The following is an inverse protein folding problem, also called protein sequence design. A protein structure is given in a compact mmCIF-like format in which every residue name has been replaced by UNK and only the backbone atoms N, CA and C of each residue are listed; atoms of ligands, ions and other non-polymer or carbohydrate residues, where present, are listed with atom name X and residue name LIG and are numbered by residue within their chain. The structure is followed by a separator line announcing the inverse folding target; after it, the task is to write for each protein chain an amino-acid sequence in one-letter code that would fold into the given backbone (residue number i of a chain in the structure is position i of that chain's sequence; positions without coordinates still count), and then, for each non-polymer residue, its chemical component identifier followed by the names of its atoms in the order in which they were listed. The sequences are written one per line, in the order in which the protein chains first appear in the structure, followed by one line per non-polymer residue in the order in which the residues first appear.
data_IF_406642509433
#
_entry.id   IF_406642509433
#
_cell.length_a   1.000
_cell.length_b   1.000
_cell.length_c   1.000
_cell.angle_alpha   90.00
_cell.angle_beta   90.00
_cell.angle_gamma   90.00
#
_symmetry.space_group_name_H-M   'P 1'
#
loop_
_entity.id
_entity.type
_entity.pdbx_description
1 polymer ?
#
# COMPACT_ATOMS: atom_id res chain seq x y z
N UNK A 1 -13.18 2.54 -6.80
CA UNK A 1 -11.97 3.96 -6.45
C UNK A 1 -11.69 2.46 -4.83
N UNK A 2 -10.36 2.49 -4.42
CA UNK A 2 -9.79 2.42 -3.36
C UNK A 2 -9.76 3.17 -2.40
N UNK A 3 -10.13 2.56 -1.00
CA UNK A 3 -10.11 3.74 0.37
C UNK A 3 -9.39 3.07 1.37
N UNK A 4 -8.06 4.08 0.60
CA UNK A 4 -6.76 3.29 1.83
C UNK A 4 -7.41 4.33 3.03
N UNK A 5 -7.62 5.40 3.45
CA UNK A 5 -8.64 5.67 4.88
C UNK A 5 -9.17 4.97 5.56
N UNK A 6 -10.16 4.59 5.04
CA UNK A 6 -11.14 3.98 5.23
C UNK A 6 -10.95 2.80 5.97
N UNK A 7 -10.22 1.87 4.95
CA UNK A 7 -9.71 0.46 5.47
C UNK A 7 -8.37 0.73 6.51
N UNK A 8 -7.65 1.69 6.70
CA UNK A 8 -6.67 1.24 8.01
C UNK A 8 -7.45 2.13 9.19
N UNK A 9 -8.61 2.95 9.39
CA UNK A 9 -9.03 3.15 9.98
C UNK A 9 -10.03 2.20 10.35
N UNK A 10 -10.05 1.07 9.70
CA UNK A 10 -11.38 -0.16 10.00
C UNK A 10 -10.45 -1.64 10.22
N UNK A 11 -9.83 -1.32 9.68
CA UNK A 11 -8.59 -2.76 9.86
C UNK A 11 -7.51 -2.74 10.37
N UNK A 12 -7.12 -1.72 10.71
CA UNK A 12 -5.48 -0.97 11.53
C UNK A 12 -5.87 -0.62 12.93
N UNK A 13 -6.65 0.41 12.83
CA UNK A 13 -6.53 1.81 14.49
C UNK A 13 -7.31 0.84 15.40
N UNK A 14 -7.14 0.85 16.40
CA UNK A 14 -7.71 0.35 17.40
C UNK A 14 -8.91 1.29 17.53
N UNK A 15 -9.67 0.55 18.77
CA UNK A 15 -11.00 1.72 18.38
C UNK A 15 -10.66 2.62 19.62
N UNK A 16 -9.68 1.85 20.91
CA UNK A 16 -9.15 2.42 21.66
C UNK A 16 -8.31 3.96 21.30
N UNK A 17 -7.88 3.52 20.43
CA UNK A 17 -6.34 4.31 19.47
C UNK A 17 -5.37 3.73 20.21
N UNK A 18 -4.34 4.52 19.83
CA UNK A 18 -3.05 4.02 20.48
C UNK A 18 -2.57 4.77 21.35
N UNK A 19 -1.71 4.21 21.80
CA UNK A 19 -1.12 4.72 23.78
C UNK A 19 -0.27 5.98 23.15
N UNK A 20 0.37 6.13 22.09
CA UNK A 20 1.32 7.39 21.87
C UNK A 20 1.35 7.45 20.57
N UNK A 21 2.26 8.78 19.98
CA UNK A 21 2.74 9.39 18.91
C UNK A 21 3.30 8.24 18.11
N UNK A 22 4.61 7.68 19.16
CA UNK A 22 5.47 7.00 18.36
C UNK A 22 5.22 5.61 17.80
N UNK A 23 4.31 4.66 19.14
CA UNK A 23 3.09 3.50 18.82
C UNK A 23 2.82 3.89 17.42
N UNK A 24 1.72 4.81 17.34
CA UNK A 24 0.84 5.03 15.85
C UNK A 24 1.83 5.59 15.01
N UNK A 25 3.13 5.84 14.80
CA UNK A 25 3.85 5.20 13.63
C UNK A 25 4.44 4.66 13.37
N UNK A 26 4.66 3.70 14.26
CA UNK A 26 5.27 2.44 13.78
C UNK A 26 4.27 1.77 13.23
N UNK A 27 2.87 1.45 13.97
CA UNK A 27 1.88 0.68 13.14
C UNK A 27 0.93 1.08 12.27
N UNK A 28 1.06 2.17 11.98
CA UNK A 28 0.73 3.03 10.26
C UNK A 28 1.44 2.73 9.40
N UNK A 29 2.91 3.29 9.70
CA UNK A 29 4.28 2.39 8.75
C UNK A 29 4.06 0.92 8.63
N UNK A 30 3.91 0.11 9.89
CA UNK A 30 3.95 -1.11 9.41
C UNK A 30 2.77 -1.54 8.51
N UNK A 31 1.54 -1.13 8.81
CA UNK A 31 0.28 -0.91 8.09
C UNK A 31 0.76 -0.92 6.39
N UNK A 32 1.46 0.68 5.96
CA UNK A 32 1.48 0.91 4.89
C UNK A 32 2.33 -0.05 3.85
N UNK A 33 3.89 -0.40 5.15
CA UNK A 33 4.72 -0.91 4.07
C UNK A 33 5.21 -2.30 4.24
N UNK A 34 3.88 -3.51 5.09
CA UNK A 34 4.24 -4.19 5.35
C UNK A 34 3.13 -5.14 4.61
N UNK A 35 2.29 -4.72 4.74
CA UNK A 35 0.58 -4.99 4.08
C UNK A 35 0.01 -4.49 2.96
N UNK A 36 -0.20 -3.09 3.31
CA UNK A 36 -1.08 -2.33 2.23
C UNK A 36 -0.05 -2.29 1.01
N UNK A 37 1.02 -2.09 0.37
CA UNK A 37 1.86 -1.90 -0.53
C UNK A 37 2.20 -3.14 -1.04
N UNK A 38 2.68 -4.25 -0.09
CA UNK A 38 3.00 -5.56 -0.53
C UNK A 38 2.06 -6.77 -0.45
N UNK A 39 0.91 -7.06 0.32
CA UNK A 39 0.15 -7.98 0.49
C UNK A 39 -1.20 -8.03 -0.25
N UNK A 40 -2.04 -6.45 0.10
CA UNK A 40 -3.16 -5.76 -0.52
C UNK A 40 -3.75 -6.09 -1.84
N UNK A 41 -4.34 -6.79 -2.19
CA UNK A 41 -4.79 -7.21 -3.66
C UNK A 41 -6.12 -5.82 -3.78
N UNK A 42 -6.08 -5.03 -5.47
CA UNK A 42 -6.11 -3.49 -5.29
C UNK A 42 -6.83 -3.81 -6.62
N UNK A 43 -8.18 -3.85 -6.48
CA UNK A 43 -9.37 -4.29 -7.87
C UNK A 43 -9.09 -3.08 -8.60
N UNK A 44 -8.43 -1.34 -8.41
CA UNK A 44 -7.96 -0.60 -9.63
C UNK A 44 -6.93 -1.11 -9.94
N UNK A 45 -5.86 -1.95 -9.45
CA UNK A 45 -4.63 -2.59 -10.20
C UNK A 45 -4.58 -4.21 -10.82
N UNK A 46 -6.65 -4.22 -11.05
CA UNK A 46 -6.76 -5.88 -11.56
C UNK A 46 -6.19 -6.63 -10.44
N UNK A 47 -6.62 -6.44 -9.16
CA UNK A 47 -6.27 -7.13 -8.21
C UNK A 47 -4.73 -7.58 -7.65
N UNK A 48 -3.42 -6.68 -8.27
CA UNK A 48 -2.17 -6.88 -7.83
C UNK A 48 -2.31 -5.45 -6.88
N UNK A 49 -1.03 -5.87 -5.82
CA UNK A 49 -0.58 -4.82 -4.78
C UNK A 49 -0.01 -3.73 -5.60
N UNK A 50 0.15 -2.91 -5.00
CA UNK A 50 0.42 -1.51 -5.35
C UNK A 50 2.33 -1.52 -5.52
N UNK A 51 2.65 -2.68 -4.97
CA UNK A 51 4.27 -2.90 -5.39
C UNK A 51 4.40 -3.75 -6.24
N UNK A 52 3.40 -4.43 -6.85
CA UNK A 52 3.63 -5.02 -7.92
C UNK A 52 2.85 -4.30 -9.33
N UNK A 53 2.08 -3.52 -9.00
CA UNK A 53 1.38 -2.79 -10.30
C UNK A 53 2.66 -1.60 -10.66
N UNK A 54 3.34 -1.54 -9.51
CA UNK A 54 4.53 -0.15 -9.88
C UNK A 54 5.82 -0.90 -10.57
N UNK A 55 6.11 -2.08 -10.48
CA UNK A 55 7.01 -2.97 -10.41
C UNK A 55 6.87 -3.01 -12.61
N UNK A 56 5.31 -3.79 -12.24
CA UNK A 56 5.54 -4.05 -13.84
C UNK A 56 5.71 -2.62 -15.06
N UNK A 57 5.00 -1.48 -14.26
CA UNK A 57 5.13 -0.09 -14.85
C UNK A 57 6.49 0.44 -15.02
N UNK A 58 7.28 0.27 -14.04
CA UNK A 58 8.64 0.45 -14.29
C UNK A 58 9.36 -0.33 -14.87
N UNK A 59 9.16 -1.89 -15.26
CA UNK A 59 9.50 -2.86 -16.22
C UNK A 59 9.63 -2.10 -17.64
N UNK A 60 7.97 -1.82 -17.68
CA UNK A 60 7.27 -1.53 -19.42
C UNK A 60 8.05 -0.65 -19.48
N UNK A 61 8.27 0.62 -18.74
CA UNK A 61 8.87 1.83 -18.82
C UNK A 61 10.38 1.68 -18.98
N UNK A 62 11.10 0.99 -19.02
CA UNK A 62 12.67 0.81 -19.29
C UNK A 62 12.77 0.06 -20.37
N UNK A 63 11.81 -0.68 -20.18
CA UNK A 63 11.61 -1.41 -21.95
C UNK A 63 11.13 -0.50 -22.94
N UNK A 64 10.72 0.59 -23.07
CA UNK A 64 10.31 1.48 -24.23
C UNK A 64 11.42 2.57 -23.86
N UNK A 65 12.26 2.66 -23.17
CA UNK A 65 13.48 3.85 -22.60
C UNK A 65 14.44 3.02 -23.66
N UNK A 66 14.74 1.85 -23.64
CA UNK A 66 15.79 0.92 -24.12
C UNK A 66 15.72 0.57 -25.89
N UNK A 67 14.30 0.87 -26.52
CA UNK A 67 14.26 0.82 -27.68
C UNK A 67 14.43 2.04 -28.77
N UNK A 68 15.00 3.24 -28.04
CA UNK A 68 14.96 4.78 -28.91
C UNK A 68 16.75 4.63 -28.74
#
# INVERSE_FOLDING_TARGET
MERFFRSLKTEWVPTDGYVGKDEARQQISGYILNYYNSVRPHHYNGGLTPEESENRYRFYCKTVANIT
#
